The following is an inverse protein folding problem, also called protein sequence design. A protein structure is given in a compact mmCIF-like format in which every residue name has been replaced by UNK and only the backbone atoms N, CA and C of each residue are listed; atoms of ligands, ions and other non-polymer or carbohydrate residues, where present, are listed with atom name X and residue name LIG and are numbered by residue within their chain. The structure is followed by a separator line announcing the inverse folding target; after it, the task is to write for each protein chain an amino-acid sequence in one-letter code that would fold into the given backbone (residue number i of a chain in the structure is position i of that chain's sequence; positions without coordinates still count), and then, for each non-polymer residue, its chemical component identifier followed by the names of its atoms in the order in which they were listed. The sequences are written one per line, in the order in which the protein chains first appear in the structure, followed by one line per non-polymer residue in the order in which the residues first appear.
data_IF_554833649013
#
_entry.id   IF_554833649013
#
_cell.length_a   1.000
_cell.length_b   1.000
_cell.length_c   1.000
_cell.angle_alpha   90.00
_cell.angle_beta   90.00
_cell.angle_gamma   90.00
#
_symmetry.space_group_name_H-M   'P 1'
#
loop_
_entity.id
_entity.type
_entity.pdbx_description
1 polymer ?
#
# COMPACT_ATOMS: atom_id res chain seq x y z
N UNK A 1 -3.42 -5.20 -6.35
CA UNK A 1 -4.43 -6.29 -5.59
C UNK A 1 -5.57 -5.33 -5.20
N UNK A 2 -5.62 -4.42 -4.49
CA UNK A 2 -6.40 -3.20 -4.41
C UNK A 2 -7.50 -3.14 -5.05
N UNK A 3 -7.00 -2.99 -6.05
CA UNK A 3 -7.60 -2.34 -7.50
C UNK A 3 -8.71 -3.45 -8.26
N UNK A 4 -7.68 -4.58 -8.15
CA UNK A 4 -8.98 -5.73 -8.44
C UNK A 4 -9.75 -6.27 -8.06
N UNK A 5 -9.45 -6.26 -6.58
CA UNK A 5 -10.56 -6.62 -5.19
C UNK A 5 -11.35 -5.08 -5.39
N UNK A 6 -11.04 -4.09 -5.55
CA UNK A 6 -12.25 -2.64 -5.70
C UNK A 6 -13.04 -3.18 -7.30
N UNK A 7 -12.74 -3.81 -7.94
CA UNK A 7 -13.63 -3.96 -8.98
C UNK A 7 -14.45 -5.52 -8.85
N UNK A 8 -13.91 -6.08 -8.47
CA UNK A 8 -14.43 -7.55 -7.74
C UNK A 8 -15.64 -7.37 -7.25
N UNK A 9 -15.42 -6.47 -6.21
CA UNK A 9 -16.34 -5.98 -4.85
C UNK A 9 -17.21 -4.78 -5.14
N UNK A 10 -17.17 -4.33 -6.19
CA UNK A 10 -18.56 -3.45 -7.00
C UNK A 10 -17.67 -1.89 -5.76
N UNK A 11 -16.69 -1.59 -6.27
CA UNK A 11 -16.18 -0.43 -5.43
C UNK A 11 -15.76 -0.27 -3.86
N UNK A 12 -16.35 -1.42 -3.21
CA UNK A 12 -16.44 -1.61 -1.86
C UNK A 12 -15.13 -1.91 -1.16
N UNK A 13 -14.22 -1.64 -1.44
CA UNK A 13 -12.65 -2.03 -1.37
C UNK A 13 -12.31 -0.58 -0.84
N UNK A 14 -11.37 -0.52 0.12
CA UNK A 14 -10.51 1.11 0.67
C UNK A 14 -9.26 1.03 0.72
N UNK A 15 -8.61 1.40 0.36
CA UNK A 15 -6.90 1.53 0.43
C UNK A 15 -6.63 2.58 1.21
N UNK A 16 -5.79 2.32 2.24
CA UNK A 16 -4.85 3.26 3.10
C UNK A 16 -3.65 3.16 2.31
N UNK A 17 -2.92 3.67 2.02
CA UNK A 17 -1.66 4.19 1.23
C UNK A 17 -0.94 5.42 1.52
N UNK A 18 0.24 5.41 0.97
CA UNK A 18 0.73 6.80 0.82
C UNK A 18 1.35 7.19 -0.91
N UNK A 19 0.59 8.26 -1.68
CA UNK A 19 1.00 8.85 -2.59
C UNK A 19 1.69 10.41 -3.33
N UNK A 20 2.52 10.50 -4.02
CA UNK A 20 2.83 12.04 -4.25
C UNK A 20 1.40 12.69 -4.70
N UNK A 21 1.86 13.74 -4.81
CA UNK A 21 0.87 14.99 -5.68
C UNK A 21 1.44 15.46 -6.92
N UNK A 22 1.72 14.04 -7.16
CA UNK A 22 2.36 14.69 -8.80
C UNK A 22 1.97 13.41 -9.78
N UNK A 23 2.29 13.74 -11.02
CA UNK A 23 1.58 13.21 -12.00
C UNK A 23 0.80 11.69 -11.76
N UNK A 24 1.39 10.71 -11.18
CA UNK A 24 1.53 9.40 -11.39
C UNK A 24 0.74 9.30 -9.99
N UNK A 25 1.04 10.23 -8.71
CA UNK A 25 -0.38 9.92 -8.04
C UNK A 25 -1.45 10.18 -8.01
N UNK A 26 -1.62 11.09 -9.06
CA UNK A 26 -3.09 11.83 -9.93
C UNK A 26 -3.50 10.34 -10.77
N UNK A 27 -2.33 10.44 -11.70
CA UNK A 27 -2.82 8.68 -12.44
C UNK A 27 -3.47 7.47 -11.06
N UNK A 28 -2.78 7.44 -10.90
CA UNK A 28 -3.47 6.16 -9.46
C UNK A 28 -4.79 6.57 -9.07
N UNK A 29 -4.88 7.70 -8.54
CA UNK A 29 -6.18 8.16 -7.87
C UNK A 29 -7.70 7.77 -8.55
N UNK A 30 -7.56 8.06 -10.11
CA UNK A 30 -8.55 8.62 -11.09
C UNK A 30 -8.61 6.56 -11.68
N UNK A 31 -7.46 5.91 -11.68
CA UNK A 31 -7.50 4.70 -11.74
C UNK A 31 -8.79 3.50 -11.08
N UNK A 32 -9.41 4.01 -9.75
CA UNK A 32 -10.08 3.88 -8.76
C UNK A 32 -10.61 4.27 -8.19
N UNK A 33 -11.51 5.71 -8.45
CA UNK A 33 -11.91 7.15 -7.77
C UNK A 33 -12.96 6.47 -6.41
N UNK A 34 -12.76 7.27 -5.47
CA UNK A 34 -13.01 6.72 -3.84
C UNK A 34 -12.46 5.31 -3.34
N UNK A 35 -11.50 5.14 -4.32
CA UNK A 35 -10.43 3.73 -3.08
C UNK A 35 -9.67 4.18 -2.20
N UNK A 36 -9.24 5.11 -2.20
CA UNK A 36 -8.08 5.82 -1.93
C UNK A 36 -8.44 6.33 -0.30
N UNK A 37 -8.43 6.44 0.94
CA UNK A 37 -8.85 6.75 2.04
C UNK A 37 -7.90 8.45 1.89
N UNK A 38 -8.84 9.17 2.56
CA UNK A 38 -8.58 10.81 2.94
C UNK A 38 -6.96 10.75 3.81
N UNK A 39 -6.45 11.93 3.23
CA UNK A 39 -4.87 11.96 3.70
C UNK A 39 -3.98 10.93 3.43
N UNK A 40 -4.10 9.67 2.17
CA UNK A 40 -2.94 9.39 1.37
C UNK A 40 -1.98 9.87 0.36
N UNK A 41 -2.51 11.39 -0.16
CA UNK A 41 -1.46 11.94 -0.63
C UNK A 41 -1.08 12.95 -0.11
N UNK A 42 0.31 12.69 -0.31
CA UNK A 42 1.42 13.61 0.68
C UNK A 42 1.75 14.68 -0.35
N UNK A 43 1.78 15.77 0.21
CA UNK A 43 2.37 17.66 -0.31
C UNK A 43 3.55 17.30 -0.80
N UNK A 44 4.27 17.43 -1.88
CA UNK A 44 5.34 17.60 -2.69
C UNK A 44 6.41 16.41 -2.55
N UNK A 45 5.32 15.00 -2.36
CA UNK A 45 5.64 13.84 -2.54
C UNK A 45 5.97 13.02 -3.91
N UNK A 46 7.02 12.32 -4.17
CA UNK A 46 7.22 11.56 -4.80
C UNK A 46 6.23 10.06 -4.70
N UNK A 47 5.49 9.48 -5.86
CA UNK A 47 4.77 8.76 -5.92
C UNK A 47 5.91 7.33 -5.81
N UNK A 48 5.52 6.20 -5.49
CA UNK A 48 6.40 5.00 -4.82
C UNK A 48 6.92 4.75 -6.52
N UNK A 49 7.62 4.34 -7.14
CA UNK A 49 8.14 3.93 -8.44
C UNK A 49 9.18 2.60 -8.32
N UNK A 50 9.11 1.65 -9.20
CA UNK A 50 9.96 0.64 -9.13
C UNK A 50 10.40 0.23 -10.23
N UNK A 51 11.84 0.22 -11.09
CA UNK A 51 12.42 0.14 -12.43
C UNK A 51 12.63 -1.39 -12.18
N UNK A 52 12.85 -1.93 -13.48
CA UNK A 52 13.37 -3.16 -13.65
C UNK A 52 14.31 -2.87 -14.86
N UNK A 53 15.11 -3.65 -14.86
CA UNK A 53 16.00 -4.20 -15.93
C UNK A 53 15.99 -5.35 -16.63
N UNK A 54 15.11 -5.86 -17.35
CA UNK A 54 15.14 -7.50 -18.17
C UNK A 54 16.48 -8.18 -19.13
N UNK A 55 16.88 -8.95 -19.22
CA UNK A 55 17.54 -9.64 -20.40
C UNK A 55 16.67 -10.17 -21.03
N UNK A 56 17.41 -10.18 -22.37
CA UNK A 56 16.59 -10.69 -23.57
C UNK A 56 15.61 -12.12 -23.44
N UNK A 57 15.71 -12.91 -22.18
CA UNK A 57 14.97 -13.96 -21.56
C UNK A 57 14.19 -13.56 -20.72
N UNK A 58 14.04 -12.18 -20.36
CA UNK A 58 12.86 -11.90 -19.39
C UNK A 58 13.29 -11.72 -17.79
N UNK A 59 14.65 -12.33 -17.62
CA UNK A 59 15.17 -12.29 -16.53
C UNK A 59 15.72 -11.18 -15.67
N UNK A 60 15.31 -11.14 -14.59
CA UNK A 60 15.69 -9.50 -14.18
C UNK A 60 16.89 -9.30 -13.34
N UNK A 61 17.53 -8.26 -14.42
CA UNK A 61 18.86 -7.74 -13.97
C UNK A 61 19.41 -7.27 -13.09
N UNK A 62 18.43 -5.99 -12.65
CA UNK A 62 18.74 -5.24 -11.71
C UNK A 62 17.14 -4.82 -11.45
N UNK A 63 16.81 -4.39 -10.30
CA UNK A 63 15.61 -3.54 -9.85
C UNK A 63 15.86 -2.44 -8.95
N UNK A 64 15.35 -1.27 -9.53
CA UNK A 64 15.46 -0.68 -8.63
C UNK A 64 14.29 0.45 -8.01
N UNK A 65 14.04 0.89 -6.52
CA UNK A 65 12.79 1.16 -5.90
C UNK A 65 12.83 2.09 -5.37
N UNK A 66 12.03 3.07 -5.47
CA UNK A 66 12.06 4.12 -4.72
C UNK A 66 11.01 4.35 -3.76
N UNK A 67 10.89 3.41 -2.50
CA UNK A 67 9.55 3.25 -1.40
C UNK A 67 9.60 4.10 -0.59
N UNK A 68 10.61 5.19 -0.23
CA UNK A 68 10.36 6.21 0.82
C UNK A 68 9.53 6.74 1.19
N UNK A 69 8.39 7.08 0.36
CA UNK A 69 7.25 7.49 0.51
C UNK A 69 6.03 6.93 1.71
N UNK A 70 6.59 5.25 1.77
CA UNK A 70 5.61 4.34 2.48
C UNK A 70 5.80 4.58 3.67
N UNK A 71 7.30 5.62 4.42
CA UNK A 71 7.20 5.60 5.59
C UNK A 71 5.72 6.69 6.08
N UNK A 72 4.89 7.46 5.16
CA UNK A 72 3.98 7.99 6.04
C UNK A 72 2.41 7.27 5.90
N UNK A 73 2.88 6.03 5.20
CA UNK A 73 1.49 4.91 5.97
C UNK A 73 1.94 4.94 7.52
N UNK A 74 1.59 5.96 8.33
CA UNK A 74 1.65 5.37 9.89
C UNK A 74 0.68 5.22 10.92
N UNK A 75 0.82 4.45 12.39
CA UNK A 75 -0.59 4.01 13.09
C UNK A 75 -1.29 4.98 12.82
N UNK A 76 -0.60 6.37 13.52
CA UNK A 76 -2.09 7.91 13.38
C UNK A 76 -2.41 7.08 11.77
N UNK A 77 -2.23 7.23 10.98
CA UNK A 77 -3.03 7.37 9.57
C UNK A 77 -4.23 6.42 9.74
N UNK A 78 -3.60 5.23 10.08
CA UNK A 78 -4.75 3.93 10.34
C UNK A 78 -5.93 4.43 11.72
N UNK A 79 -5.26 5.10 12.16
CA UNK A 79 -6.28 5.49 13.39
C UNK A 79 -7.15 6.51 12.82
N UNK A 80 -7.05 7.58 12.62
CA UNK A 80 -7.79 8.50 11.68
C UNK A 80 -9.40 7.90 11.27
N UNK A 81 -8.80 6.51 10.68
CA UNK A 81 -10.12 5.26 9.88
C UNK A 81 -10.46 4.34 10.49
N UNK A 82 -10.34 4.60 11.31
CA UNK A 82 -10.52 3.27 12.38
C UNK A 82 -12.01 2.59 12.32
N UNK A 83 -12.50 3.67 11.72
CA UNK A 83 -13.93 3.11 11.57
C UNK A 83 -13.97 2.06 10.32
N UNK A 84 -13.31 2.44 9.55
CA UNK A 84 -13.15 1.75 8.19
C UNK A 84 -12.71 0.33 9.03
N UNK A 85 -11.69 0.03 9.40
CA UNK A 85 -11.38 -0.66 10.09
C UNK A 85 -11.89 -1.84 10.77
N UNK A 86 -13.38 -1.12 11.35
CA UNK A 86 -14.12 -1.47 12.51
C UNK A 86 -15.02 -2.00 11.50
N UNK A 87 -15.36 -1.39 10.04
CA UNK A 87 -16.32 -1.89 9.32
C UNK A 87 -15.96 -3.04 8.29
N UNK A 88 -14.74 -3.45 7.86
CA UNK A 88 -14.00 -4.00 6.94
C UNK A 88 -14.01 -5.54 7.47
N UNK A 89 -14.47 -6.32 6.23
CA UNK A 89 -15.04 -7.67 6.53
C UNK A 89 -13.68 -8.66 6.53
N UNK A 90 -12.60 -7.76 6.17
CA UNK A 90 -11.64 -8.69 5.89
C UNK A 90 -10.49 -7.29 5.84
N UNK A 91 -9.24 -7.54 6.33
CA UNK A 91 -8.33 -6.51 6.15
C UNK A 91 -6.94 -7.18 5.41
N UNK A 92 -6.34 -6.68 4.35
CA UNK A 92 -5.15 -7.12 3.63
C UNK A 92 -3.94 -6.11 3.89
N UNK A 93 -2.90 -6.67 4.28
CA UNK A 93 -1.34 -6.02 4.32
C UNK A 93 -0.65 -6.05 3.46
N UNK A 94 0.08 -5.43 3.23
CA UNK A 94 1.41 -5.37 2.24
C UNK A 94 2.38 -5.22 2.92
N UNK A 95 3.06 -6.04 3.12
CA UNK A 95 5.13 -5.77 3.53
C UNK A 95 5.79 -4.57 3.14
N UNK A 96 5.26 -3.58 2.02
CA UNK A 96 5.53 -2.28 2.00
C UNK A 96 5.54 -1.00 3.01
N UNK A 97 4.67 -1.61 4.09
CA UNK A 97 3.81 -0.48 5.06
C UNK A 97 5.29 -0.63 6.34
N UNK A 98 5.72 0.40 6.84
CA UNK A 98 6.37 0.26 8.53
C UNK A 98 6.15 -0.96 9.22
N UNK A 99 7.52 -1.23 9.44
CA UNK A 99 7.15 -2.25 10.24
C UNK A 99 5.59 -1.93 11.94
N UNK A 100 6.19 -0.81 12.22
CA UNK A 100 5.44 0.08 13.32
C UNK A 100 3.85 -0.24 12.64
N UNK A 101 3.44 0.42 11.95
CA UNK A 101 2.08 0.10 11.68
C UNK A 101 1.76 -0.98 11.05
N UNK A 102 2.28 -2.12 10.71
CA UNK A 102 2.03 -3.15 10.11
C UNK A 102 1.58 -3.73 12.23
N UNK A 103 2.84 -3.72 13.01
CA UNK A 103 1.86 -4.23 14.21
C UNK A 103 1.12 -3.38 14.79
N UNK A 104 0.60 -2.61 14.83
CA UNK A 104 -0.33 -1.54 15.07
C UNK A 104 -2.01 -2.25 14.48
N UNK A 105 -1.42 -2.54 12.74
CA UNK A 105 -2.78 -3.15 12.17
C UNK A 105 -3.36 -4.54 12.35
N UNK A 106 -1.88 -5.33 12.83
CA UNK A 106 -2.32 -6.74 13.34
C UNK A 106 -2.76 -6.67 15.01
N UNK A 107 -2.46 -5.82 15.57
CA UNK A 107 -3.06 -5.82 17.34
C UNK A 107 -4.74 -5.60 17.34
N UNK A 108 -4.74 -4.59 16.15
CA UNK A 108 -6.33 -4.45 15.78
C UNK A 108 -7.02 -5.22 15.26
N UNK A 109 -6.52 -5.86 14.38
CA UNK A 109 -7.41 -6.98 13.74
C UNK A 109 -7.49 -8.13 14.93
N UNK A 110 -6.13 -8.16 15.53
CA UNK A 110 -6.62 -9.28 17.45
C UNK A 110 -7.71 -8.50 18.18
N UNK A 111 -7.66 -7.51 17.98
CA UNK A 111 -8.99 -6.67 19.22
C UNK A 111 -10.10 -6.59 18.37
N UNK A 112 -10.34 -6.76 17.25
CA UNK A 112 -11.66 -6.40 16.38
C UNK A 112 -12.18 -7.83 16.40
N UNK A 113 -11.37 -8.96 16.65
CA UNK A 113 -11.82 -10.39 15.97
C UNK A 113 -11.53 -10.80 14.71
N UNK A 114 -11.08 -9.98 13.82
CA UNK A 114 -11.32 -9.64 12.11
C UNK A 114 -10.07 -10.96 11.45
N UNK A 115 -10.40 -11.41 10.33
CA UNK A 115 -9.36 -12.00 9.57
C UNK A 115 -8.00 -10.75 9.10
N UNK A 116 -7.07 -10.44 9.49
CA UNK A 116 -5.74 -9.96 9.30
C UNK A 116 -5.35 -10.80 7.87
N UNK A 117 -5.08 -11.26 7.21
CA UNK A 117 -3.79 -12.06 5.95
C UNK A 117 -2.66 -10.19 5.63
N UNK A 118 -1.59 -11.19 6.22
CA UNK A 118 -0.23 -10.44 6.22
C UNK A 118 -0.03 -11.31 4.30
N UNK A 119 0.19 -10.10 2.94
CA UNK A 119 1.21 -11.05 1.93
C UNK A 119 2.39 -9.84 2.06
N UNK A 120 3.42 -11.09 2.09
CA UNK A 120 4.62 -10.27 2.41
C UNK A 120 4.72 -10.32 0.51
N UNK A 121 5.56 -8.91 0.67
CA UNK A 121 6.10 -8.38 -1.24
C UNK A 121 7.69 -8.78 -0.67
N UNK A 122 8.35 -8.50 -2.19
CA UNK A 122 9.18 -9.42 -2.46
C UNK A 122 10.74 -8.98 -1.70
N UNK A 123 10.99 -10.22 -1.22
CA UNK A 123 12.90 -9.55 -0.79
C UNK A 123 13.63 -10.06 -2.22
N UNK A 124 14.05 -8.54 -2.15
CA UNK A 124 14.96 -8.11 -3.27
C UNK A 124 15.69 -7.04 -2.81
N UNK A 125 16.14 -7.15 -1.29
CA UNK A 125 17.02 -6.47 -1.28
C UNK A 125 18.64 -7.02 -1.45
N UNK A 126 19.00 -7.03 -2.87
CA UNK A 126 19.98 -7.59 -3.61
C UNK A 126 20.99 -6.04 -3.58
N UNK A 127 21.32 -5.28 -2.49
CA UNK A 127 21.91 -4.20 -2.69
C UNK A 127 23.71 -5.02 -3.29
N UNK A 128 23.95 -5.35 -4.04
CA UNK A 128 24.98 -5.83 -4.44
C UNK A 128 26.30 -4.60 -4.74
N UNK A 129 27.53 -3.87 -4.27
CA UNK A 129 28.13 -2.98 -4.83
C UNK A 129 28.96 -4.00 -5.88
#
# INVERSE_FOLDING_TARGET
MAEALWRLRGGRTRLLTAIGDDADGQYLDNIAPGMLLDGCIIKNGCTPSYAVMLDSRGECLIGLGDMELHKHITPELVNKHIKVFEDASLIVLDGNAPQATIDHVLALCKRLNKPGICKVGCIAKDYRP
#
